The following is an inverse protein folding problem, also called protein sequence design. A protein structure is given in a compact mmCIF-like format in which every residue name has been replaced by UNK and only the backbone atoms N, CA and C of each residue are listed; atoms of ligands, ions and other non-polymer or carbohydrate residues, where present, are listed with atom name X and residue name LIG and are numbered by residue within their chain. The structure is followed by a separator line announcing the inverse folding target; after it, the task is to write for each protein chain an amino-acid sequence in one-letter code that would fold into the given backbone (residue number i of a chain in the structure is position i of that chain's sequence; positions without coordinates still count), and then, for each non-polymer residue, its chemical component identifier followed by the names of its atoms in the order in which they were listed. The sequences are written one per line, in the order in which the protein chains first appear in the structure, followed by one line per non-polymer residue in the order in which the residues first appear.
data_IF_507842744103
#
_entry.id   IF_507842744103
#
_cell.length_a   1.000
_cell.length_b   1.000
_cell.length_c   1.000
_cell.angle_alpha   90.00
_cell.angle_beta   90.00
_cell.angle_gamma   90.00
#
_symmetry.space_group_name_H-M   'P 1'
#
loop_
_entity.id
_entity.type
_entity.pdbx_description
1 polymer ?
#
# COMPACT_ATOMS: atom_id res chain seq x y z
N UNK A 1 12.35 -36.36 28.54
CA UNK A 1 11.05 -35.26 28.06
C UNK A 1 11.50 -34.43 27.00
N UNK A 2 11.26 -34.81 26.07
CA UNK A 2 11.50 -33.53 24.69
C UNK A 2 10.33 -32.68 25.33
N UNK A 3 10.59 -31.41 25.12
CA UNK A 3 9.61 -29.98 25.47
C UNK A 3 8.69 -29.74 23.47
N UNK A 4 7.81 -29.91 23.77
CA UNK A 4 7.11 -29.52 23.12
C UNK A 4 7.35 -28.41 22.44
N UNK A 5 6.69 -27.92 21.25
CA UNK A 5 6.94 -26.22 20.68
C UNK A 5 6.19 -25.70 21.83
N UNK A 6 4.58 -25.93 21.86
CA UNK A 6 3.97 -25.06 22.86
C UNK A 6 4.62 -24.70 24.20
N UNK A 7 5.34 -25.73 24.72
CA UNK A 7 5.73 -25.52 26.02
C UNK A 7 7.23 -24.67 25.91
N UNK A 8 8.32 -24.85 25.12
CA UNK A 8 9.27 -24.29 24.90
C UNK A 8 8.58 -22.67 24.96
N UNK A 9 7.76 -22.07 24.03
CA UNK A 9 7.30 -20.87 23.49
C UNK A 9 6.54 -20.69 24.52
N UNK A 10 5.82 -20.74 25.67
CA UNK A 10 5.53 -20.48 27.04
C UNK A 10 6.04 -19.98 27.84
N UNK A 11 7.44 -20.68 28.03
CA UNK A 11 8.81 -20.38 28.75
C UNK A 11 9.64 -19.44 28.52
N UNK A 12 9.79 -18.99 27.03
CA UNK A 12 10.11 -17.89 26.18
C UNK A 12 9.28 -16.75 26.59
N UNK A 13 8.03 -16.89 26.09
CA UNK A 13 6.60 -15.76 26.13
C UNK A 13 6.43 -15.10 28.09
N UNK A 14 7.05 -16.16 28.88
CA UNK A 14 7.51 -15.37 30.18
C UNK A 14 8.25 -14.95 30.82
N UNK A 15 9.84 -14.82 30.05
CA UNK A 15 10.41 -14.15 30.19
C UNK A 15 10.28 -13.13 29.27
N UNK A 16 9.93 -12.43 27.84
CA UNK A 16 9.23 -11.81 27.14
C UNK A 16 8.66 -11.03 27.84
N UNK A 17 7.44 -11.90 28.65
CA UNK A 17 6.56 -10.51 29.42
C UNK A 17 6.95 -9.78 30.20
N UNK A 18 8.18 -10.39 30.90
CA UNK A 18 9.53 -9.68 32.07
C UNK A 18 9.85 -8.89 31.61
N UNK A 19 10.31 -8.70 30.40
CA UNK A 19 11.36 -7.35 29.43
C UNK A 19 10.78 -6.89 29.00
N UNK A 20 9.30 -7.16 28.31
CA UNK A 20 8.27 -6.12 27.27
C UNK A 20 7.31 -5.76 28.16
N UNK A 21 6.76 -4.13 27.85
CA UNK A 21 5.59 -3.73 28.25
C UNK A 21 4.58 -4.38 28.00
N UNK A 22 3.39 -4.66 28.92
CA UNK A 22 1.94 -5.72 28.65
C UNK A 22 1.87 -4.58 27.22
N UNK A 23 1.71 -3.53 26.74
CA UNK A 23 0.86 -3.54 25.27
C UNK A 23 1.81 -3.89 23.84
N UNK A 24 3.53 -4.03 24.65
CA UNK A 24 3.90 -4.31 23.33
C UNK A 24 3.89 -5.71 23.05
N UNK A 25 3.73 -6.68 24.51
CA UNK A 25 3.52 -8.09 24.61
C UNK A 25 2.36 -8.53 23.62
N UNK A 26 0.86 -7.91 23.95
CA UNK A 26 0.35 -7.70 23.27
C UNK A 26 -0.11 -7.63 22.18
N UNK A 27 0.74 -6.67 21.64
CA UNK A 27 0.73 -6.44 19.95
C UNK A 27 1.49 -7.47 19.55
N UNK A 28 2.22 -8.19 19.80
CA UNK A 28 3.02 -8.89 19.15
C UNK A 28 3.27 -10.29 19.25
N UNK A 29 3.15 -10.62 20.34
CA UNK A 29 3.36 -11.88 20.95
C UNK A 29 2.11 -12.69 21.82
N UNK A 30 1.22 -11.75 21.60
CA UNK A 30 -0.12 -12.89 22.34
C UNK A 30 -0.50 -13.88 21.61
N UNK A 31 -0.53 -12.90 20.17
CA UNK A 31 -1.58 -14.23 19.02
C UNK A 31 -0.39 -15.26 18.41
N UNK A 32 1.12 -14.85 18.83
CA UNK A 32 1.82 -15.91 18.04
C UNK A 32 1.77 -17.23 18.70
N UNK A 33 1.38 -18.05 17.69
CA UNK A 33 1.64 -19.41 18.02
C UNK A 33 2.68 -20.58 18.11
N UNK A 34 3.37 -21.00 18.44
CA UNK A 34 4.24 -22.23 17.99
C UNK A 34 3.74 -23.29 16.97
N UNK A 35 4.33 -23.21 15.80
CA UNK A 35 4.11 -23.88 14.64
C UNK A 35 5.38 -25.57 14.46
N UNK A 36 6.23 -25.38 15.21
CA UNK A 36 7.44 -26.24 15.00
C UNK A 36 8.64 -26.13 15.68
N UNK A 37 9.04 -27.64 16.43
CA UNK A 37 10.41 -27.12 17.05
C UNK A 37 11.09 -28.23 16.70
N UNK A 38 12.50 -27.52 16.26
CA UNK A 38 13.27 -28.42 16.15
C UNK A 38 14.61 -28.60 16.87
N UNK A 39 16.40 -28.86 16.21
CA UNK A 39 17.32 -29.06 17.76
C UNK A 39 17.59 -27.45 17.60
N UNK A 40 17.77 -26.84 16.49
CA UNK A 40 18.14 -25.91 16.79
C UNK A 40 16.94 -24.25 16.46
N UNK A 41 15.80 -24.68 16.00
CA UNK A 41 15.05 -23.86 15.42
C UNK A 41 13.58 -24.30 15.84
N UNK A 42 12.45 -22.61 16.65
CA UNK A 42 11.36 -22.25 16.98
C UNK A 42 10.69 -21.63 15.59
N UNK A 43 9.79 -22.50 15.11
CA UNK A 43 9.01 -22.02 14.15
C UNK A 43 7.61 -21.28 15.17
N UNK A 44 7.88 -19.47 14.75
CA UNK A 44 6.63 -19.22 15.06
C UNK A 44 5.63 -19.01 14.51
N UNK A 45 4.35 -19.04 14.29
CA UNK A 45 3.36 -18.38 13.59
C UNK A 45 2.69 -16.79 14.26
N UNK A 46 2.21 -15.81 13.00
CA UNK A 46 1.86 -14.88 13.08
C UNK A 46 1.02 -14.13 12.05
N UNK A 47 0.03 -13.61 12.86
CA UNK A 47 -1.36 -13.39 11.49
C UNK A 47 -0.76 -12.37 10.45
N UNK A 48 0.02 -11.72 10.39
CA UNK A 48 0.92 -10.99 9.46
C UNK A 48 2.51 -11.21 8.73
N UNK A 49 2.63 -11.38 7.55
CA UNK A 49 3.69 -11.16 7.26
C UNK A 49 4.77 -10.07 7.61
N UNK A 50 4.10 -9.13 7.34
CA UNK A 50 4.75 -7.98 8.07
C UNK A 50 5.05 -7.94 9.61
N UNK A 51 4.28 -8.82 10.37
CA UNK A 51 4.29 -9.10 12.02
C UNK A 51 5.86 -9.71 11.63
N UNK A 52 6.05 -11.18 11.09
CA UNK A 52 6.76 -11.96 11.16
C UNK A 52 8.32 -11.17 10.61
N UNK A 53 8.76 -10.47 9.62
CA UNK A 53 9.33 -9.91 9.30
C UNK A 53 9.85 -8.81 10.73
N UNK A 54 8.75 -7.94 10.87
CA UNK A 54 9.41 -7.09 11.91
C UNK A 54 9.32 -7.54 13.57
N UNK A 55 9.40 -8.61 13.49
CA UNK A 55 9.29 -9.39 14.60
C UNK A 55 10.47 -9.76 15.00
N UNK A 56 11.06 -10.34 14.07
CA UNK A 56 12.22 -11.42 13.73
C UNK A 56 13.09 -10.31 13.34
N UNK A 57 13.31 -9.50 12.63
CA UNK A 57 14.65 -7.91 12.74
C UNK A 57 15.05 -7.08 13.32
N UNK A 58 13.82 -7.23 14.56
CA UNK A 58 13.73 -6.16 15.71
C UNK A 58 13.88 -7.30 17.38
N UNK A 59 13.62 -8.25 17.48
CA UNK A 59 13.27 -9.22 18.58
C UNK A 59 13.85 -10.35 18.39
N UNK A 60 14.65 -10.61 17.47
CA UNK A 60 14.89 -12.25 16.86
C UNK A 60 16.25 -12.44 17.70
N UNK A 61 17.28 -11.35 18.11
CA UNK A 61 18.70 -11.42 18.78
C UNK A 61 18.15 -11.38 20.28
N UNK A 62 16.85 -10.70 21.33
CA UNK A 62 16.64 -11.11 22.39
C UNK A 62 15.80 -12.04 22.90
N UNK A 63 14.99 -12.44 21.24
CA UNK A 63 14.39 -14.05 22.10
C UNK A 63 15.29 -14.81 22.00
N UNK A 64 16.45 -14.88 20.74
CA UNK A 64 17.00 -16.25 21.12
C UNK A 64 18.43 -15.93 21.82
N UNK A 65 18.14 -15.05 23.01
CA UNK A 65 18.89 -14.88 24.32
C UNK A 65 17.99 -15.30 25.25
N UNK A 66 16.89 -15.16 25.11
CA UNK A 66 15.86 -15.11 26.24
C UNK A 66 15.33 -16.86 26.13
N UNK A 67 15.70 -17.66 24.86
CA UNK A 67 15.03 -19.01 24.78
C UNK A 67 16.77 -19.67 25.84
N UNK A 68 18.10 -19.44 24.98
CA UNK A 68 19.02 -19.76 25.99
C UNK A 68 18.72 -20.08 27.61
N UNK A 69 18.71 -18.96 27.94
CA UNK A 69 18.05 -18.95 29.42
C UNK A 69 17.30 -19.63 29.61
N UNK A 70 15.83 -19.37 28.72
CA UNK A 70 14.68 -20.29 29.74
C UNK A 70 14.63 -21.72 29.12
N UNK A 71 15.60 -22.24 28.49
CA UNK A 71 15.35 -23.64 27.82
C UNK A 71 17.03 -24.10 27.84
N UNK A 72 18.01 -23.37 28.27
CA UNK A 72 19.61 -24.02 28.71
C UNK A 72 20.23 -24.26 27.10
N UNK A 73 19.38 -23.98 25.92
CA UNK A 73 20.31 -24.30 25.03
C UNK A 73 19.79 -22.81 24.04
N UNK A 74 20.69 -22.83 22.90
CA UNK A 74 20.46 -21.69 21.93
C UNK A 74 19.69 -22.24 20.97
N UNK A 75 18.71 -21.50 20.98
CA UNK A 75 17.62 -21.34 19.50
C UNK A 75 17.69 -20.15 19.06
N UNK A 76 17.39 -20.56 17.30
CA UNK A 76 17.08 -19.67 16.09
C UNK A 76 15.27 -19.34 16.42
N UNK A 77 14.44 -18.48 16.56
CA UNK A 77 13.46 -18.25 16.52
C UNK A 77 12.91 -17.43 15.21
N UNK A 78 12.41 -17.99 14.12
CA UNK A 78 12.07 -17.82 12.74
C UNK A 78 10.31 -17.47 13.21
N UNK A 79 9.53 -16.44 12.89
CA UNK A 79 8.49 -16.03 12.35
C UNK A 79 8.01 -16.46 11.14
N UNK A 80 7.04 -16.73 10.96
CA UNK A 80 6.00 -17.32 9.77
C UNK A 80 4.79 -16.64 9.21
N UNK A 81 4.32 -16.50 8.78
CA UNK A 81 3.05 -15.77 8.02
C UNK A 81 1.60 -17.38 8.52
N UNK A 82 1.22 -17.54 9.07
CA UNK A 82 0.31 -19.02 9.83
C UNK A 82 -1.25 -18.16 9.85
N UNK A 83 -1.95 -18.25 8.66
CA UNK A 83 -3.44 -17.83 9.46
C UNK A 83 -4.05 -19.29 9.59
N UNK A 84 -4.13 -19.44 10.87
CA UNK A 84 -4.58 -19.70 11.93
C UNK A 84 -6.00 -20.75 11.56
N UNK A 85 -6.16 -21.72 11.56
CA UNK A 85 -7.25 -22.69 11.38
C UNK A 85 -8.17 -23.03 12.75
N UNK A 86 -9.28 -22.87 12.99
CA UNK A 86 -9.63 -23.24 13.76
C UNK A 86 -10.21 -24.74 13.82
N UNK A 87 -9.59 -25.82 14.12
CA UNK A 87 -10.33 -26.74 14.08
C UNK A 87 -9.80 -27.75 15.81
N UNK A 88 -10.79 -28.02 16.28
CA UNK A 88 -10.45 -28.51 17.78
C UNK A 88 -10.45 -29.67 17.52
N UNK A 89 -9.27 -30.37 18.41
CA UNK A 89 -8.21 -31.38 18.04
C UNK A 89 -9.05 -32.69 17.88
N UNK A 90 -9.02 -33.92 16.94
CA UNK A 90 -9.56 -34.99 16.75
C UNK A 90 -8.47 -35.81 17.22
N UNK A 91 -8.86 -36.68 18.32
CA UNK A 91 -8.27 -38.24 18.91
C UNK A 91 -8.08 -39.15 17.50
N UNK A 92 -6.99 -39.40 17.51
CA UNK A 92 -6.83 -40.91 16.13
C UNK A 92 -7.27 -41.80 16.81
N UNK A 93 -7.98 -42.29 15.89
CA UNK A 93 -9.51 -43.37 15.69
C UNK A 93 -8.26 -44.49 14.87
N UNK A 94 -8.70 -45.53 15.08
CA UNK A 94 -7.66 -46.63 14.46
C UNK A 94 -8.13 -47.23 13.41
N UNK A 95 -7.94 -47.53 12.34
CA UNK A 95 -7.56 -47.82 11.16
C UNK A 95 -9.12 -48.98 10.69
N UNK A 96 -10.14 -48.76 9.84
CA UNK A 96 -10.99 -49.50 9.46
C UNK A 96 -10.36 -50.68 8.92
N UNK A 97 -11.00 -51.71 9.23
CA UNK A 97 -11.12 -53.15 8.18
C UNK A 97 -11.69 -52.64 7.17
N UNK A 98 -11.46 -53.90 5.87
CA UNK A 98 -11.60 -53.93 4.39
C UNK A 98 -13.44 -54.35 4.72
N UNK A 99 -14.17 -53.26 3.94
CA UNK A 99 -15.24 -53.94 3.58
C UNK A 99 -15.76 -54.56 2.19
N UNK A 100 -16.66 -55.16 1.99
CA UNK A 100 -16.60 -55.78 0.23
C UNK A 100 -17.58 -55.08 -0.47
N UNK A 101 -17.41 -54.83 -1.95
CA UNK A 101 -17.94 -54.13 -2.37
C UNK A 101 -19.22 -54.38 -2.88
N UNK A 102 -20.33 -53.65 -3.36
CA UNK A 102 -21.76 -53.97 -3.76
C UNK A 102 -22.96 -52.96 -3.17
N UNK A 103 -23.52 -51.85 -4.12
CA UNK A 103 -24.55 -51.28 -3.93
C UNK A 103 -24.63 -50.09 -4.60
N UNK A 104 -25.30 -49.59 -5.59
CA UNK A 104 -25.12 -48.44 -6.57
C UNK A 104 -26.59 -47.73 -4.91
N UNK A 105 -26.06 -46.79 -4.75
CA UNK A 105 -27.53 -45.64 -4.03
C UNK A 105 -27.29 -44.30 -4.66
N UNK A 106 -28.01 -43.32 -4.60
CA UNK A 106 -28.49 -42.23 -5.19
C UNK A 106 -27.66 -41.30 -5.37
N UNK A 107 -27.23 -40.36 -6.25
CA UNK A 107 -26.40 -39.29 -6.35
C UNK A 107 -26.28 -38.26 -4.93
N UNK A 108 -25.47 -38.02 -4.56
CA UNK A 108 -24.89 -37.48 -3.20
C UNK A 108 -25.13 -35.77 -3.72
N UNK A 109 -25.37 -35.04 -3.17
CA UNK A 109 -25.66 -33.64 -3.51
C UNK A 109 -24.09 -32.96 -3.45
N UNK A 110 -23.62 -31.90 -4.17
CA UNK A 110 -22.00 -31.63 -4.27
C UNK A 110 -21.52 -31.43 -3.17
N UNK A 111 -20.79 -31.70 -2.99
CA UNK A 111 -19.79 -31.40 -1.78
C UNK A 111 -19.59 -29.41 -2.02
N UNK A 112 -18.95 -29.07 -1.32
CA UNK A 112 -18.95 -27.65 -1.03
C UNK A 112 -17.45 -27.63 -1.96
N UNK A 113 -17.02 -27.12 -3.11
CA UNK A 113 -15.80 -26.94 -3.02
C UNK A 113 -15.05 -25.71 -2.37
N UNK A 114 -14.24 -26.13 -2.34
CA UNK A 114 -12.83 -24.78 -1.62
C UNK A 114 -13.34 -23.69 -2.24
N UNK A 115 -13.30 -22.54 -2.10
CA UNK A 115 -13.12 -21.26 -3.07
C UNK A 115 -12.00 -21.22 -3.60
N UNK A 116 -12.31 -21.25 -4.69
CA UNK A 116 -11.05 -20.62 -5.39
C UNK A 116 -10.67 -19.74 -5.63
N UNK A 117 -10.01 -18.56 -5.31
CA UNK A 117 -9.53 -17.63 -5.58
C UNK A 117 -8.48 -17.87 -6.15
N UNK A 118 -8.69 -17.15 -7.60
CA UNK A 118 -7.17 -16.91 -8.74
C UNK A 118 -6.66 -15.75 -8.23
N UNK A 119 -5.21 -16.11 -8.56
CA UNK A 119 -4.44 -14.92 -7.96
C UNK A 119 -3.91 -14.88 -6.46
N UNK A 120 -3.84 -13.65 -6.15
CA UNK A 120 -3.54 -13.77 -4.61
C UNK A 120 -4.65 -13.64 -3.91
N UNK A 121 -4.22 -13.83 -2.62
CA UNK A 121 -5.95 -14.59 -1.52
C UNK A 121 -6.73 -12.87 -1.60
N UNK A 122 -7.61 -12.19 -1.20
CA UNK A 122 -7.98 -10.88 -0.71
C UNK A 122 -7.82 -10.70 0.39
N UNK A 123 -7.31 -9.49 0.54
CA UNK A 123 -7.05 -9.03 2.08
C UNK A 123 -8.27 -9.07 3.39
N UNK A 124 -8.47 -9.74 4.51
CA UNK A 124 -9.70 -9.66 5.14
C UNK A 124 -10.00 -8.64 5.70
N UNK A 125 -8.89 -7.51 5.88
CA UNK A 125 -8.64 -6.26 6.07
C UNK A 125 -9.65 -5.36 5.61
N UNK A 126 -9.91 -5.68 4.07
CA UNK A 126 -10.35 -4.67 2.75
C UNK A 126 -11.70 -5.44 2.81
N UNK A 127 -12.68 -4.46 3.67
CA UNK A 127 -14.13 -4.94 3.22
C UNK A 127 -14.91 -3.35 3.24
N UNK A 128 -15.87 -3.20 3.09
CA UNK A 128 -16.35 -2.27 2.79
C UNK A 128 -17.17 -1.41 3.86
N UNK A 129 -17.33 -2.32 5.20
CA UNK A 129 -17.61 -2.00 6.47
C UNK A 129 -16.21 -0.94 6.98
N UNK A 130 -15.24 -1.12 6.62
CA UNK A 130 -13.85 -1.03 7.41
C UNK A 130 -13.68 0.24 6.38
N UNK A 131 -14.35 0.75 5.24
CA UNK A 131 -14.12 1.34 3.84
C UNK A 131 -14.51 2.86 4.59
N UNK A 132 -14.08 4.81 5.21
CA UNK A 132 -14.85 5.31 5.52
C UNK A 132 -14.62 6.27 4.65
N UNK A 133 -16.15 6.34 4.03
CA UNK A 133 -16.51 6.93 2.72
C UNK A 133 -16.65 8.67 3.51
N UNK A 134 -16.44 9.81 2.48
CA UNK A 134 -16.10 11.05 2.52
C UNK A 134 -16.44 11.49 1.53
N UNK A 135 -16.89 12.95 0.94
CA UNK A 135 -16.84 13.38 -0.43
C UNK A 135 -16.38 13.13 -1.42
N UNK A 136 -14.77 13.13 -1.13
CA UNK A 136 -13.88 12.43 -1.81
C UNK A 136 -13.52 11.61 -2.35
N UNK A 137 -14.24 9.97 -2.02
CA UNK A 137 -14.30 8.99 -2.38
C UNK A 137 -16.29 8.10 -2.37
N UNK A 138 -16.69 9.49 -2.35
CA UNK A 138 -18.67 8.68 -2.37
C UNK A 138 -19.24 8.38 -3.47
N UNK A 139 -18.05 8.94 -4.35
CA UNK A 139 -19.14 8.37 -5.94
C UNK A 139 -18.56 7.45 -6.38
N UNK A 140 -17.51 7.19 -5.60
CA UNK A 140 -16.26 5.46 -5.80
C UNK A 140 -16.76 4.51 -5.21
N UNK A 141 -17.27 4.74 -4.15
CA UNK A 141 -17.52 3.52 -2.60
C UNK A 141 -18.98 3.29 -3.47
N UNK A 142 -19.89 3.95 -3.75
CA UNK A 142 -21.24 3.66 -4.15
C UNK A 142 -21.59 2.91 -5.65
N UNK A 143 -20.61 3.20 -6.67
CA UNK A 143 -20.01 2.73 -7.88
C UNK A 143 -19.62 0.87 -7.51
N UNK A 144 -19.17 1.27 -6.26
CA UNK A 144 -18.64 0.09 -5.74
C UNK A 144 -19.29 -1.35 -5.15
N UNK A 145 -20.19 -0.30 -4.32
CA UNK A 145 -21.21 -0.99 -4.13
C UNK A 145 -22.55 -1.64 -4.96
N UNK A 146 -22.57 -0.28 -5.95
CA UNK A 146 -23.69 -1.27 -6.85
C UNK A 146 -23.34 -2.21 -7.49
N UNK A 147 -21.89 -2.86 -8.01
CA UNK A 147 -21.30 -3.01 -8.43
C UNK A 147 -21.38 -4.90 -7.78
N UNK A 148 -21.08 -4.88 -6.27
CA UNK A 148 -20.86 -5.85 -5.64
C UNK A 148 -23.14 -6.25 -5.35
N UNK A 149 -24.03 -5.81 -5.59
CA UNK A 149 -25.38 -6.14 -5.64
C UNK A 149 -25.47 -6.36 -6.84
N UNK A 150 -25.10 -6.43 -8.07
CA UNK A 150 -25.61 -6.26 -9.76
C UNK A 150 -24.36 -6.76 -10.52
N UNK A 151 -23.40 -7.67 -10.35
CA UNK A 151 -22.24 -7.88 -11.01
C UNK A 151 -22.59 -7.79 -12.43
N UNK A 152 -21.84 -7.17 -13.50
CA UNK A 152 -21.86 -7.06 -14.53
C UNK A 152 -23.35 -6.57 -15.14
N UNK A 153 -24.08 -5.82 -14.77
CA UNK A 153 -25.24 -5.34 -15.01
C UNK A 153 -25.77 -3.72 -14.75
N UNK A 154 -24.89 -2.92 -13.67
CA UNK A 154 -24.86 -1.68 -13.73
C UNK A 154 -23.75 -1.00 -14.56
N UNK A 155 -22.48 -1.02 -13.81
CA UNK A 155 -21.30 -0.91 -14.65
C UNK A 155 -20.26 -1.84 -14.76
N UNK A 156 -19.73 -1.94 -16.08
CA UNK A 156 -18.88 -3.18 -16.88
C UNK A 156 -18.31 -2.48 -18.10
N UNK A 157 -16.88 -2.15 -18.04
CA UNK A 157 -16.22 -1.96 -16.93
C UNK A 157 -16.63 -1.32 -15.59
N UNK A 158 -15.65 -1.39 -14.21
CA UNK A 158 -15.64 -0.47 -12.99
C UNK A 158 -14.30 -0.14 -13.48
N UNK A 159 -13.89 1.29 -13.70
CA UNK A 159 -12.64 1.94 -13.62
C UNK A 159 -12.27 2.68 -12.26
N UNK A 160 -11.32 2.47 -11.36
CA UNK A 160 -11.58 3.74 -10.29
C UNK A 160 -9.95 3.78 -10.13
N UNK A 161 -9.79 5.17 -10.41
CA UNK A 161 -8.33 5.62 -10.47
C UNK A 161 -8.53 6.86 -9.41
N UNK A 162 -7.09 7.11 -9.05
CA UNK A 162 -6.78 8.74 -8.05
C UNK A 162 -4.98 8.17 -7.75
N UNK A 163 -4.63 8.99 -6.81
CA UNK A 163 -3.33 9.16 -6.35
C UNK A 163 -2.76 7.75 -5.59
N UNK A 164 -1.70 7.68 -5.01
CA UNK A 164 -1.13 6.38 -4.07
C UNK A 164 -1.81 6.68 -3.00
N UNK A 165 -2.61 5.28 -2.38
CA UNK A 165 -2.46 5.28 -1.21
C UNK A 165 -3.98 5.41 -0.70
N UNK A 166 -4.56 5.77 -1.49
CA UNK A 166 -5.91 6.44 -1.10
C UNK A 166 -7.43 5.04 -1.34
N UNK A 167 -6.94 4.06 -1.02
CA UNK A 167 -8.36 2.78 -0.79
C UNK A 167 -8.30 2.18 -2.16
N UNK A 168 -7.91 2.31 -3.13
CA UNK A 168 -8.73 2.27 -4.75
C UNK A 168 -8.19 0.33 -4.75
N UNK A 169 -7.09 -0.39 -4.17
CA UNK A 169 -7.72 -1.42 -3.78
C UNK A 169 -8.26 -1.94 -2.93
N UNK A 170 -8.14 -1.08 -1.56
CA UNK A 170 -9.43 -1.84 -0.56
C UNK A 170 -10.83 -1.72 -1.67
N UNK A 171 -11.36 -0.64 -2.11
CA UNK A 171 -12.49 -1.05 -2.83
C UNK A 171 -12.39 -2.04 -3.76
N UNK A 172 -11.61 -2.26 -4.26
CA UNK A 172 -11.47 -3.38 -5.39
C UNK A 172 -12.01 -4.83 -4.44
N UNK A 173 -10.82 -5.07 -3.53
CA UNK A 173 -11.08 -5.83 -2.42
C UNK A 173 -12.57 -6.38 -1.63
N UNK A 174 -12.76 -4.75 -1.43
CA UNK A 174 -14.48 -5.21 -0.83
C UNK A 174 -15.66 -5.87 -1.90
N UNK A 175 -15.57 -5.44 -2.96
CA UNK A 175 -16.01 -5.72 -4.23
C UNK A 175 -15.91 -7.56 -4.33
N UNK A 176 -15.08 -7.99 -4.10
CA UNK A 176 -14.43 -9.32 -4.28
C UNK A 176 -15.13 -9.97 -3.34
N UNK A 177 -15.08 -9.25 -1.89
CA UNK A 177 -15.86 -9.84 -0.63
C UNK A 177 -17.19 -9.95 -0.57
N UNK A 178 -17.41 -9.12 -0.54
CA UNK A 178 -19.35 -8.72 -0.88
C UNK A 178 -19.63 -9.73 -1.92
N UNK A 179 -19.29 -10.14 -2.49
CA UNK A 179 -20.00 -11.31 -3.76
C UNK A 179 -19.56 -12.76 -3.47
N UNK A 180 -18.17 -13.18 -2.64
CA UNK A 180 -18.20 -14.18 -2.03
C UNK A 180 -18.84 -14.04 -1.11
N UNK A 181 -19.13 -13.22 -0.36
CA UNK A 181 -19.76 -13.28 0.93
C UNK A 181 -21.56 -14.18 0.46
N UNK A 182 -21.59 -13.14 -0.98
CA UNK A 182 -23.52 -13.65 -0.97
C UNK A 182 -23.30 -15.25 -1.96
N UNK A 183 -22.26 -15.63 -2.61
CA UNK A 183 -22.03 -16.73 -3.56
C UNK A 183 -20.54 -17.23 -3.68
N UNK A 184 -20.44 -18.01 -2.65
CA UNK A 184 -19.26 -18.66 -2.59
C UNK A 184 -18.50 -19.40 -3.84
N UNK A 185 -20.09 -19.85 -4.51
CA UNK A 185 -19.18 -20.28 -5.43
C UNK A 185 -18.84 -19.54 -7.30
N UNK A 186 -18.63 -18.36 -6.62
CA UNK A 186 -17.85 -17.82 -7.65
C UNK A 186 -16.53 -17.54 -7.56
N UNK A 187 -16.01 -17.51 -9.20
CA UNK A 187 -15.05 -17.74 -9.24
C UNK A 187 -14.42 -16.01 -9.59
N UNK A 188 -13.33 -15.96 -8.30
CA UNK A 188 -12.90 -14.28 -8.03
C UNK A 188 -11.20 -14.35 -8.90
N UNK A 189 -11.05 -13.35 -9.30
CA UNK A 189 -9.54 -13.50 -9.66
C UNK A 189 -8.89 -12.11 -9.25
N UNK A 190 -8.26 -12.03 -8.23
CA UNK A 190 -7.33 -10.41 -7.99
C UNK A 190 -6.02 -10.81 -8.84
N UNK A 191 -5.27 -9.40 -9.42
CA UNK A 191 -3.87 -9.86 -9.51
C UNK A 191 -3.99 -8.35 -9.83
N UNK A 192 -2.63 -8.42 -9.86
CA UNK A 192 -1.95 -6.88 -10.63
C UNK A 192 -1.64 -6.75 -12.18
N UNK A 193 -1.62 -5.76 -12.67
CA UNK A 193 -1.17 -5.77 -14.16
C UNK A 193 0.35 -6.35 -14.06
N UNK A 194 1.00 -6.28 -13.36
CA UNK A 194 2.74 -6.84 -14.05
C UNK A 194 2.90 -8.24 -12.94
N UNK A 195 1.76 -9.12 -12.55
CA UNK A 195 1.51 -10.43 -12.64
C UNK A 195 1.18 -11.25 -13.44
N UNK A 196 -0.31 -10.20 -14.04
CA UNK A 196 -0.80 -10.69 -15.22
C UNK A 196 -0.02 -10.91 -16.71
N UNK A 197 0.92 -9.92 -16.27
CA UNK A 197 2.15 -9.76 -17.66
C UNK A 197 3.42 -10.97 -17.31
N UNK A 198 3.84 -11.08 -15.99
CA UNK A 198 4.88 -11.91 -15.87
C UNK A 198 3.76 -13.38 -15.84
N UNK A 199 2.73 -13.88 -15.77
CA UNK A 199 2.11 -15.05 -15.45
C UNK A 199 1.89 -15.92 -17.28
N UNK A 200 1.51 -14.07 -18.37
CA UNK A 200 1.85 -14.39 -19.60
C UNK A 200 2.94 -14.61 -20.14
N UNK A 201 3.90 -14.20 -20.06
CA UNK A 201 5.42 -14.76 -20.80
C UNK A 201 5.62 -15.69 -20.13
N UNK A 202 5.69 -16.26 -18.63
CA UNK A 202 5.62 -17.80 -18.30
C UNK A 202 4.81 -18.32 -19.21
N UNK A 203 3.35 -18.39 -19.65
CA UNK A 203 2.86 -19.25 -20.39
C UNK A 203 3.45 -19.41 -21.87
N UNK A 204 3.86 -18.06 -22.36
CA UNK A 204 4.47 -18.16 -23.92
C UNK A 204 5.34 -19.13 -23.72
N UNK A 205 6.43 -18.90 -22.50
CA UNK A 205 8.12 -19.70 -22.47
C UNK A 205 7.62 -21.18 -22.42
N UNK A 206 6.36 -21.53 -21.68
CA UNK A 206 6.41 -23.24 -21.12
C UNK A 206 5.25 -23.62 -22.34
N UNK A 207 4.59 -23.12 -23.40
CA UNK A 207 3.88 -23.63 -24.61
C UNK A 207 2.33 -23.55 -23.44
N UNK A 208 2.49 -23.13 -22.76
CA UNK A 208 0.79 -23.54 -21.78
C UNK A 208 -0.16 -22.09 -21.90
N UNK A 209 -0.54 -21.17 -23.20
CA UNK A 209 -1.33 -20.43 -23.74
C UNK A 209 -3.03 -20.64 -23.10
N UNK A 210 -3.65 -22.16 -23.56
CA UNK A 210 -4.76 -22.24 -23.40
C UNK A 210 -4.96 -22.66 -22.11
N UNK A 211 -4.00 -22.49 -21.01
CA UNK A 211 -4.42 -22.91 -18.94
C UNK A 211 -4.28 -21.47 -19.28
N UNK A 212 -3.86 -20.22 -19.22
CA UNK A 212 -3.65 -19.22 -19.00
C UNK A 212 -4.79 -18.35 -19.70
N UNK A 213 -5.55 -18.88 -21.05
CA UNK A 213 -6.68 -18.69 -21.10
C UNK A 213 -7.87 -18.90 -20.45
N UNK A 214 -8.06 -20.29 -20.22
CA UNK A 214 -8.42 -20.80 -19.39
C UNK A 214 -8.85 -19.93 -17.94
N UNK A 215 -7.44 -19.81 -17.22
CA UNK A 215 -7.99 -19.76 -16.23
C UNK A 215 -8.16 -17.77 -15.86
N UNK A 216 -7.69 -17.26 -17.10
CA UNK A 216 -8.23 -15.37 -17.02
C UNK A 216 -9.51 -15.02 -18.01
N UNK A 217 -10.25 -16.11 -18.88
CA UNK A 217 -11.99 -16.03 -18.94
C UNK A 217 -12.23 -16.58 -18.39
N UNK A 218 -12.64 -17.58 -17.78
CA UNK A 218 -13.18 -18.47 -17.31
C UNK A 218 -13.84 -18.26 -15.73
N UNK A 219 -13.52 -17.10 -15.35
CA UNK A 219 -14.24 -16.23 -14.34
C UNK A 219 -15.22 -15.29 -14.00
N UNK A 220 -15.44 -15.41 -12.78
CA UNK A 220 -16.98 -14.42 -12.75
C UNK A 220 -16.49 -12.74 -12.75
N UNK A 221 -15.67 -12.39 -11.62
CA UNK A 221 -15.62 -11.96 -11.53
C UNK A 221 -13.78 -11.32 -11.86
N UNK A 222 -13.24 -10.24 -12.37
CA UNK A 222 -11.96 -9.75 -12.76
C UNK A 222 -11.69 -8.60 -12.01
N UNK A 223 -10.49 -8.73 -11.50
CA UNK A 223 -9.99 -7.48 -10.42
C UNK A 223 -8.57 -7.45 -10.62
N UNK A 224 -8.26 -6.09 -11.85
CA UNK A 224 -7.23 -6.02 -12.32
C UNK A 224 -6.25 -4.63 -11.15
N UNK A 225 -5.32 -4.98 -10.48
CA UNK A 225 -4.92 -3.77 -9.91
C UNK A 225 -3.44 -2.86 -10.75
N UNK A 226 -3.64 -1.67 -10.95
CA UNK A 226 -2.65 -0.44 -11.26
C UNK A 226 -2.19 -0.91 -12.59
N UNK A 227 -3.44 -0.59 -13.41
CA UNK A 227 -3.30 -1.27 -15.02
C UNK A 227 -2.41 -0.09 -15.79
N UNK A 228 -2.07 0.67 -14.94
CA UNK A 228 -1.44 2.01 -15.68
C UNK A 228 0.20 0.76 -16.30
N UNK A 229 0.61 -0.10 -15.32
CA UNK A 229 2.11 -1.03 -15.66
C UNK A 229 1.49 -1.65 -17.05
N UNK A 230 0.39 -2.00 -17.87
CA UNK A 230 0.71 -2.11 -19.06
C UNK A 230 0.67 -1.63 -19.80
N UNK A 231 1.18 -0.11 -19.60
CA UNK A 231 1.65 0.58 -20.87
C UNK A 231 2.60 0.46 -21.38
N UNK A 232 3.34 0.13 -22.52
CA UNK A 232 4.06 0.47 -23.39
C UNK A 232 4.73 -0.95 -23.28
N UNK A 233 3.83 -2.07 -23.26
CA UNK A 233 4.05 -3.96 -23.28
C UNK A 233 3.14 -3.96 -24.23
N UNK A 234 3.11 -3.71 -25.73
CA UNK A 234 1.89 -4.37 -26.80
C UNK A 234 1.48 -5.86 -26.78
N UNK A 235 2.50 -6.38 -26.23
CA UNK A 235 1.90 -7.93 -26.56
C UNK A 235 1.22 -8.45 -25.62
N UNK A 236 1.16 -7.59 -24.26
CA UNK A 236 0.76 -7.68 -22.59
C UNK A 236 -0.68 -7.30 -23.15
N UNK A 237 -1.05 -6.23 -23.57
CA UNK A 237 -1.65 -5.07 -24.31
C UNK A 237 -2.70 -6.00 -25.10
N UNK A 238 -2.28 -6.68 -26.21
CA UNK A 238 -3.06 -7.26 -27.08
C UNK A 238 -3.44 -8.67 -26.17
N UNK A 239 -2.86 -9.65 -25.77
CA UNK A 239 -3.66 -10.47 -25.10
C UNK A 239 -4.77 -10.07 -23.46
N UNK A 240 -4.01 -9.02 -22.95
CA UNK A 240 -4.95 -8.47 -22.26
C UNK A 240 -6.52 -7.57 -22.85
N UNK A 241 -6.59 -7.27 -24.13
CA UNK A 241 -7.58 -6.60 -24.91
C UNK A 241 -8.70 -8.23 -24.93
N UNK A 242 -7.74 -8.52 -25.54
CA UNK A 242 -8.82 -10.56 -25.56
C UNK A 242 -9.33 -11.27 -24.77
N UNK A 243 -8.93 -11.15 -23.54
CA UNK A 243 -9.35 -11.64 -22.62
C UNK A 243 -10.46 -10.48 -21.17
N UNK A 244 -10.43 -9.29 -22.17
CA UNK A 244 -11.26 -7.97 -21.62
C UNK A 244 -12.83 -8.55 -22.60
N UNK A 245 -12.46 -8.89 -24.16
CA UNK A 245 -13.34 -8.73 -24.44
C UNK A 245 -14.10 -10.22 -24.15
N UNK A 246 -13.35 -11.23 -23.80
CA UNK A 246 -13.96 -12.66 -23.46
C UNK A 246 -15.28 -12.42 -22.22
N UNK A 247 -14.58 -12.08 -21.19
CA UNK A 247 -15.28 -11.83 -20.04
C UNK A 247 -16.25 -10.78 -20.44
N UNK A 248 -16.23 -9.44 -21.16
CA UNK A 248 -17.29 -8.67 -21.34
C UNK A 248 -18.43 -9.42 -22.02
N UNK A 249 -18.30 -9.93 -23.64
CA UNK A 249 -19.42 -10.61 -23.93
C UNK A 249 -19.43 -11.98 -23.06
N UNK A 250 -18.88 -12.56 -22.41
CA UNK A 250 -19.94 -13.61 -21.43
C UNK A 250 -20.13 -13.52 -19.94
N UNK A 251 -20.55 -11.56 -20.10
CA UNK A 251 -21.22 -11.07 -18.85
C UNK A 251 -20.84 -11.03 -17.72
N UNK A 252 -19.38 -10.73 -17.68
CA UNK A 252 -18.51 -11.40 -16.17
C UNK A 252 -18.11 -9.61 -16.07
N UNK A 253 -18.28 -9.64 -14.50
CA UNK A 253 -17.84 -8.14 -13.82
C UNK A 253 -16.31 -7.91 -14.05
N UNK A 254 -15.82 -7.11 -14.83
CA UNK A 254 -14.44 -6.41 -14.51
C UNK A 254 -14.34 -5.53 -13.91
N UNK A 255 -13.01 -5.03 -12.85
CA UNK A 255 -13.01 -3.92 -12.12
C UNK A 255 -11.64 -3.63 -12.48
N UNK A 256 -11.42 -1.82 -12.48
CA UNK A 256 -9.64 -1.70 -12.65
C UNK A 256 -9.40 -0.66 -12.06
N UNK A 257 -8.26 -0.60 -11.79
CA UNK A 257 -7.53 0.41 -10.71
C UNK A 257 -6.53 1.05 -11.83
N UNK A 258 -6.05 2.05 -11.36
CA UNK A 258 -5.08 2.82 -11.89
C UNK A 258 -4.57 4.07 -10.96
N UNK A 259 -3.47 5.06 -11.17
CA UNK A 259 -3.22 5.96 -10.63
C UNK A 259 -3.60 6.98 -11.49
N UNK A 260 -3.96 7.35 -12.75
CA UNK A 260 -4.80 8.08 -13.43
C UNK A 260 -5.47 7.97 -14.10
N UNK A 261 -6.47 8.89 -14.95
CA UNK A 261 -7.51 7.94 -15.88
C UNK A 261 -7.13 6.93 -16.91
N UNK A 262 -7.75 6.35 -17.79
CA UNK A 262 -7.32 5.40 -19.03
C UNK A 262 -6.77 6.93 -20.11
N UNK A 263 -7.07 7.62 -19.97
CA UNK A 263 -6.73 8.64 -21.60
C UNK A 263 -4.98 9.29 -21.29
N UNK A 264 -4.97 9.28 -19.95
CA UNK A 264 -3.13 9.89 -19.34
C UNK A 264 -2.40 8.82 -19.39
N UNK A 265 -2.73 7.25 -19.20
CA UNK A 265 -1.94 6.32 -19.30
C UNK A 265 -0.94 6.64 -20.14
N UNK A 266 0.44 6.18 -20.18
CA UNK A 266 1.49 6.39 -21.60
C UNK A 266 1.53 5.34 -22.09
N UNK A 267 1.72 5.26 -23.20
CA UNK A 267 1.67 4.01 -24.20
C UNK A 267 1.01 2.67 -24.13
N UNK A 268 -0.44 3.25 -23.44
CA UNK A 268 -1.69 2.50 -23.35
C UNK A 268 -2.25 2.65 -25.23
N UNK A 269 -2.54 1.54 -25.90
CA UNK A 269 -3.82 1.69 -26.88
C UNK A 269 -5.07 2.20 -26.70
N UNK A 270 -5.38 2.94 -28.06
CA UNK A 270 -6.48 3.49 -27.81
C UNK A 270 -7.89 2.35 -27.38
N UNK A 271 -7.70 1.44 -28.16
CA UNK A 271 -8.52 0.20 -28.37
C UNK A 271 -8.55 0.11 -26.87
N UNK A 272 -7.56 -0.22 -25.71
CA UNK A 272 -8.12 -0.76 -24.29
C UNK A 272 -8.61 0.68 -23.55
N UNK A 273 -7.81 2.02 -23.81
CA UNK A 273 -8.61 3.50 -23.43
C UNK A 273 -10.12 3.19 -23.66
N UNK A 274 -10.59 3.08 -24.73
CA UNK A 274 -11.97 2.87 -25.64
C UNK A 274 -12.75 1.97 -24.65
N UNK A 275 -11.88 0.84 -24.38
CA UNK A 275 -12.39 -0.71 -23.31
C UNK A 275 -12.91 0.03 -22.38
N UNK A 276 -12.00 0.45 -21.47
CA UNK A 276 -11.44 1.09 -20.10
C UNK A 276 -12.88 2.04 -19.39
N UNK A 277 -13.13 3.14 -20.95
CA UNK A 277 -13.85 4.05 -20.31
C UNK A 277 -15.41 3.63 -21.09
N UNK A 278 -16.00 2.26 -21.37
CA UNK A 278 -17.19 1.92 -22.13
C UNK A 278 -18.09 1.84 -21.15
N UNK A 279 -17.72 1.67 -19.46
CA UNK A 279 -18.35 1.81 -18.32
C UNK A 279 -18.69 2.67 -17.34
N UNK A 280 -18.13 2.59 -15.92
CA UNK A 280 -17.78 4.05 -15.36
C UNK A 280 -16.47 4.35 -14.72
N UNK A 281 -16.36 5.55 -15.28
CA UNK A 281 -14.53 5.73 -14.74
C UNK A 281 -15.07 6.83 -13.74
N UNK A 282 -14.44 6.54 -12.37
CA UNK A 282 -14.67 7.28 -11.39
C UNK A 282 -13.30 7.25 -9.97
N UNK A 283 -13.28 8.16 -9.70
CA UNK A 283 -12.17 9.54 -9.24
C UNK A 283 -11.81 8.87 -7.91
N UNK A 284 -11.16 8.50 -7.41
CA UNK A 284 -10.73 9.20 -5.75
C UNK A 284 -9.51 9.95 -5.52
N UNK A 285 -10.40 11.09 -4.21
CA UNK A 285 -9.13 12.43 -4.04
C UNK A 285 -8.65 12.54 -2.38
N UNK A 286 -8.00 12.72 -2.54
CA UNK A 286 -7.13 13.42 -1.20
C UNK A 286 -8.32 13.10 0.07
N UNK A 287 -8.28 12.69 1.18
CA UNK A 287 -9.45 12.85 2.29
C UNK A 287 -9.32 14.36 2.55
N UNK A 288 -10.70 14.70 2.46
CA UNK A 288 -10.33 16.25 3.63
C UNK A 288 -10.20 15.84 5.33
N UNK A 289 -10.17 17.01 6.11
CA UNK A 289 -10.27 16.88 6.69
C UNK A 289 -10.96 16.18 7.78
N UNK A 290 -12.08 16.20 7.78
CA UNK A 290 -13.04 15.36 8.45
C UNK A 290 -12.63 13.95 8.37
N UNK A 291 -12.58 13.92 6.83
CA UNK A 291 -12.38 12.38 6.59
C UNK A 291 -11.64 11.68 7.48
N UNK A 292 -9.99 12.58 7.44
CA UNK A 292 -8.98 12.26 7.28
C UNK A 292 -9.07 11.79 9.40
N UNK A 293 -9.89 12.70 9.75
CA UNK A 293 -9.67 12.24 11.41
C UNK A 293 -10.55 10.66 11.38
N UNK A 294 -12.03 10.94 10.75
CA UNK A 294 -12.74 9.17 10.35
C UNK A 294 -11.99 8.30 10.60
N UNK A 295 -10.92 8.66 9.43
CA UNK A 295 -10.12 7.22 9.00
C UNK A 295 -9.06 6.79 9.94
N UNK A 296 -8.43 7.82 11.06
CA UNK A 296 -7.55 7.45 12.06
C UNK A 296 -8.35 7.23 13.16
N UNK A 297 -9.58 7.47 13.30
CA UNK A 297 -10.71 6.84 13.94
C UNK A 297 -10.67 5.68 13.97
N UNK A 298 -11.33 4.96 12.88
CA UNK A 298 -10.99 4.04 12.38
C UNK A 298 -10.27 3.07 12.40
N UNK A 299 -9.24 3.14 11.96
CA UNK A 299 -7.88 2.51 12.28
C UNK A 299 -6.93 2.51 13.54
N UNK A 300 -7.65 3.51 14.43
CA UNK A 300 -6.81 3.28 15.45
C UNK A 300 -7.75 2.09 16.40
N UNK A 301 -9.23 2.40 16.13
CA UNK A 301 -10.25 1.32 16.57
C UNK A 301 -9.60 0.03 16.62
N UNK A 302 -9.25 -0.51 15.01
CA UNK A 302 -9.33 -1.43 14.60
C UNK A 302 -7.71 -2.39 15.32
N UNK A 303 -7.28 -1.58 15.63
CA UNK A 303 -6.05 -2.07 16.75
C UNK A 303 -6.11 -1.65 18.29
N UNK A 304 -7.73 -1.45 18.63
CA UNK A 304 -7.91 -1.45 20.13
C UNK A 304 -7.19 -0.31 20.32
N UNK A 305 -6.57 0.67 19.82
CA UNK A 305 -6.34 2.38 19.96
C UNK A 305 -7.48 3.11 20.64
N UNK A 306 -7.28 3.37 21.54
CA UNK A 306 -7.88 5.02 22.06
C UNK A 306 -7.09 6.21 22.01
N UNK A 307 -7.10 6.84 20.86
CA UNK A 307 -6.68 7.95 20.67
C UNK A 307 -7.69 8.94 21.17
N UNK A 308 -7.06 10.60 22.31
CA UNK A 308 -7.84 11.41 22.13
C UNK A 308 -7.68 12.00 20.89
N UNK A 309 -9.53 13.44 20.98
CA UNK A 309 -9.36 13.77 20.20
C UNK A 309 -8.34 14.97 19.71
N UNK A 310 -7.38 15.43 20.89
CA UNK A 310 -6.36 16.34 19.89
C UNK A 310 -5.19 15.68 19.54
N UNK A 311 -5.46 14.55 19.65
CA UNK A 311 -3.96 13.60 18.82
C UNK A 311 -4.51 13.17 17.76
N UNK A 312 -5.66 13.25 17.76
CA UNK A 312 -6.69 13.03 16.05
C UNK A 312 -6.49 14.27 15.17
N UNK A 313 -6.91 15.21 15.77
CA UNK A 313 -6.62 16.55 15.23
C UNK A 313 -5.38 16.76 14.79
N UNK A 314 -4.71 16.68 15.65
CA UNK A 314 -2.81 17.09 15.50
C UNK A 314 -2.20 16.11 14.65
N UNK A 315 -2.87 14.90 14.46
CA UNK A 315 -2.46 13.94 13.38
C UNK A 315 -2.93 14.29 11.76
N UNK A 316 -4.00 14.41 11.89
CA UNK A 316 -5.18 14.53 10.62
C UNK A 316 -4.95 16.12 10.25
N UNK A 317 -4.66 17.06 10.73
CA UNK A 317 -3.91 18.38 10.07
C UNK A 317 -2.36 18.49 9.89
N UNK A 318 -1.09 17.48 10.01
CA UNK A 318 -0.07 17.46 9.85
C UNK A 318 0.10 16.02 8.17
N UNK A 319 -0.60 14.89 8.95
CA UNK A 319 -0.37 14.03 7.73
C UNK A 319 -1.71 14.14 6.52
N UNK A 320 -1.55 15.04 5.44
CA UNK A 320 -2.24 15.26 4.47
C UNK A 320 -2.46 14.68 2.97
N UNK A 321 -1.28 13.91 2.77
CA UNK A 321 -1.26 13.36 1.38
C UNK A 321 -2.19 12.03 0.97
N UNK A 322 -2.09 11.35 1.85
CA UNK A 322 -2.88 9.94 1.40
C UNK A 322 -3.19 9.22 3.06
N UNK A 323 -4.19 7.56 2.53
CA UNK A 323 -4.44 6.72 3.99
C UNK A 323 -3.27 6.16 4.39
N UNK A 324 -2.20 6.01 3.42
CA UNK A 324 -1.17 5.47 3.71
C UNK A 324 -0.36 5.88 4.79
N UNK A 325 -0.16 7.17 4.34
CA UNK A 325 0.62 8.12 5.52
C UNK A 325 -0.10 8.50 6.69
N UNK A 326 -1.65 7.96 7.05
CA UNK A 326 -1.89 8.05 7.90
C UNK A 326 -1.91 6.67 8.64
N UNK A 327 -1.83 5.59 8.16
CA UNK A 327 -1.99 4.40 8.52
C UNK A 327 -0.39 4.55 9.37
N UNK A 328 0.65 4.82 8.60
CA UNK A 328 2.48 4.81 8.49
C UNK A 328 2.47 5.93 9.72
N UNK A 329 1.77 6.29 9.94
CA UNK A 329 1.49 7.72 11.71
C UNK A 329 1.15 7.02 12.61
N UNK A 330 0.12 6.19 12.92
CA UNK A 330 -0.55 5.24 13.58
C UNK A 330 0.25 4.40 14.22
N UNK A 331 1.15 3.43 13.11
CA UNK A 331 1.91 2.64 13.33
C UNK A 331 3.44 3.01 14.05
N UNK A 332 4.06 4.68 13.40
CA UNK A 332 4.72 5.28 14.35
C UNK A 332 4.62 5.81 15.35
N UNK A 333 3.69 5.96 16.00
CA UNK A 333 3.12 7.02 16.93
C UNK A 333 2.91 5.29 18.08
N UNK A 334 2.64 4.39 17.57
CA UNK A 334 2.56 3.06 18.62
C UNK A 334 3.70 2.49 18.95
N UNK A 335 4.66 2.48 18.11
CA UNK A 335 5.92 1.87 17.51
C UNK A 335 7.12 3.06 18.98
N UNK A 336 6.66 4.25 18.68
CA UNK A 336 7.72 5.13 19.78
C UNK A 336 7.27 5.45 20.77
N UNK A 337 5.94 4.84 20.68
CA UNK A 337 5.50 5.31 22.44
C UNK A 337 5.86 3.80 23.29
N UNK A 338 5.57 2.96 22.79
CA UNK A 338 5.96 1.58 23.31
C UNK A 338 7.52 1.43 23.66
N UNK A 339 8.67 2.05 22.16
CA UNK A 339 9.93 2.20 22.91
C UNK A 339 10.28 3.20 23.70
N UNK A 340 9.91 4.61 24.13
CA UNK A 340 9.54 5.27 25.26
C UNK A 340 9.11 4.87 26.69
N UNK A 341 8.22 3.66 25.95
CA UNK A 341 7.49 3.43 27.26
C UNK A 341 6.67 5.02 27.81
N UNK A 342 6.16 5.59 26.97
CA UNK A 342 5.38 6.68 27.08
C UNK A 342 4.02 6.74 26.66
N UNK A 343 2.85 6.89 27.77
CA UNK A 343 1.78 7.38 27.28
C UNK A 343 1.34 7.97 25.72
N UNK A 344 0.64 7.46 24.83
CA UNK A 344 -0.21 9.17 23.74
C UNK A 344 -0.32 9.56 24.21
N UNK A 345 0.25 10.93 23.81
CA UNK A 345 -0.05 12.49 24.31
C UNK A 345 0.08 12.96 22.78
N UNK A 346 0.22 14.50 23.19
CA UNK A 346 -0.01 15.35 21.70
C UNK A 346 2.00 15.57 21.17
N UNK A 347 2.22 15.84 22.54
CA UNK A 347 3.86 15.83 22.62
C UNK A 347 4.49 14.85 22.40
N UNK A 348 4.18 13.78 22.51
CA UNK A 348 4.55 12.23 22.32
C UNK A 348 4.73 11.96 20.39
N UNK A 349 3.27 12.49 20.47
CA UNK A 349 3.21 12.38 19.10
C UNK A 349 3.74 13.47 18.51
N UNK A 350 3.74 14.71 18.50
CA UNK A 350 5.37 15.62 18.05
C UNK A 350 6.36 15.14 17.75
N UNK A 351 7.08 14.56 18.94
CA UNK A 351 7.93 13.73 18.67
C UNK A 351 8.36 12.92 18.03
N UNK A 352 7.09 11.85 17.64
CA UNK A 352 7.15 10.74 16.68
C UNK A 352 7.19 10.70 15.39
N UNK A 353 6.63 11.61 15.18
CA UNK A 353 6.03 11.91 13.49
C UNK A 353 6.67 13.23 13.51
N UNK A 354 7.70 13.94 14.21
CA UNK A 354 8.86 15.13 13.99
C UNK A 354 9.60 14.88 12.89
N UNK A 355 9.99 13.88 12.71
CA UNK A 355 10.79 13.25 11.44
C UNK A 355 10.03 12.88 10.33
N UNK A 356 8.44 12.86 9.98
CA UNK A 356 7.67 12.88 8.80
C UNK A 356 7.16 14.81 8.79
N UNK A 357 7.38 15.23 10.57
CA UNK A 357 6.92 16.53 10.16
C UNK A 357 8.18 17.79 9.97
N UNK A 358 9.37 17.07 10.18
CA UNK A 358 10.68 17.82 9.52
C UNK A 358 11.05 17.81 8.33
N UNK A 359 10.37 17.34 7.66
CA UNK A 359 9.68 17.52 6.18
C UNK A 359 8.73 18.38 6.35
N UNK A 360 9.59 19.62 6.47
CA UNK A 360 8.58 21.07 6.37
C UNK A 360 7.33 20.96 5.09
N UNK A 361 6.14 21.64 5.36
CA UNK A 361 5.15 21.45 3.85
C UNK A 361 5.82 20.73 3.22
N UNK A 362 5.74 19.51 2.79
CA UNK A 362 5.96 19.07 1.53
C UNK A 362 5.73 20.05 0.52
N UNK A 363 6.39 20.47 -0.13
CA UNK A 363 6.27 21.73 -0.46
C UNK A 363 5.40 21.20 -2.40
N UNK A 364 4.58 21.40 -2.27
CA UNK A 364 4.21 20.82 -3.47
C UNK A 364 4.92 21.03 -4.99
N UNK A 365 5.24 20.19 -5.41
CA UNK A 365 5.87 20.32 -6.47
C UNK A 365 5.16 21.27 -7.94
N UNK A 366 5.65 22.41 -6.91
CA UNK A 366 4.64 23.53 -7.73
C UNK A 366 6.19 24.56 -7.67
N UNK A 367 5.55 25.67 -8.78
CA UNK A 367 6.90 26.66 -9.26
C UNK A 367 6.83 27.71 -7.08
N UNK A 368 5.61 27.99 -6.61
CA UNK A 368 5.32 28.51 -4.88
C UNK A 368 6.25 27.40 -4.17
N UNK A 369 5.84 26.06 -3.97
CA UNK A 369 6.38 25.09 -3.29
C UNK A 369 7.83 25.37 -3.20
N UNK A 370 8.71 25.21 -4.63
CA UNK A 370 9.91 25.33 -5.14
C UNK A 370 10.75 26.40 -4.41
N UNK A 371 9.87 27.77 -4.73
CA UNK A 371 10.67 28.73 -4.27
C UNK A 371 10.37 28.86 -2.60
N UNK A 372 9.49 28.39 -1.91
CA UNK A 372 9.69 28.63 -0.33
C UNK A 372 10.48 27.31 0.31
N UNK A 373 11.15 25.76 -0.24
CA UNK A 373 11.91 25.30 0.15
C UNK A 373 13.40 26.16 -0.20
N UNK A 374 13.44 26.79 -1.15
CA UNK A 374 14.84 27.34 -1.71
C UNK A 374 15.06 28.46 -0.61
N UNK A 375 14.24 29.13 -0.32
CA UNK A 375 13.92 30.52 0.24
C UNK A 375 14.49 30.20 2.07
N UNK A 376 14.14 29.08 2.47
CA UNK A 376 13.68 28.29 3.23
C UNK A 376 15.24 27.95 4.05
N UNK A 377 15.93 26.97 2.71
CA UNK A 377 17.19 26.63 2.94
C UNK A 377 18.12 27.44 2.67
N UNK A 378 18.02 28.34 2.37
CA UNK A 378 19.08 29.83 1.86
C UNK A 378 19.07 30.37 2.83
N UNK A 379 17.68 30.55 4.33
CA UNK A 379 17.35 31.67 5.10
C UNK A 379 17.04 32.60 4.86
N UNK A 380 16.21 33.25 3.47
CA UNK A 380 16.15 34.37 3.08
C UNK A 380 14.18 34.36 3.28
N UNK A 381 13.57 35.20 2.78
CA UNK A 381 12.13 35.39 2.59
C UNK A 381 12.13 35.09 1.19
N UNK A 382 10.59 34.68 0.88
CA UNK A 382 9.95 34.02 -0.24
C UNK A 382 10.01 35.42 -1.29
N UNK A 383 9.16 36.27 -0.53
CA UNK A 383 9.41 37.88 -1.23
C UNK A 383 10.50 38.80 -1.61
N UNK A 384 11.76 37.88 -1.10
CA UNK A 384 12.98 38.14 -1.63
C UNK A 384 13.50 37.25 -2.90
N UNK A 385 13.17 36.49 -3.38
CA UNK A 385 13.58 35.60 -4.28
C UNK A 385 12.79 35.95 -5.26
N UNK A 386 11.62 36.46 -4.68
CA UNK A 386 10.75 37.61 -6.53
C UNK A 386 10.71 39.17 -6.71
N UNK A 387 11.52 39.21 -5.83
CA UNK A 387 12.36 40.82 -5.60
C UNK A 387 13.15 41.38 -6.78
N UNK A 388 13.54 42.54 -7.08
CA UNK A 388 14.00 42.66 -7.89
C UNK A 388 15.62 43.42 -7.90
N UNK A 389 15.73 42.84 -6.28
CA UNK A 389 16.77 43.09 -5.93
C UNK A 389 18.06 42.32 -6.65
N UNK A 390 19.29 42.29 -6.60
CA UNK A 390 20.41 41.47 -7.01
C UNK A 390 21.88 41.05 -6.00
N UNK A 391 21.56 41.74 -5.11
CA UNK A 391 22.60 41.07 -3.89
C UNK A 391 22.66 39.72 -4.24
N UNK A 392 23.99 39.21 -4.11
CA UNK A 392 24.21 37.66 -3.98
C UNK A 392 23.72 36.70 -3.40
N UNK A 393 23.52 37.12 -2.06
CA UNK A 393 22.60 36.37 -0.96
C UNK A 393 21.04 36.17 -1.59
N UNK A 394 20.48 36.92 -2.31
CA UNK A 394 19.29 37.05 -3.22
C UNK A 394 19.21 36.14 -4.67
N UNK A 395 20.25 36.48 -5.54
CA UNK A 395 20.37 36.29 -6.51
C UNK A 395 20.75 34.58 -6.79
N UNK A 396 21.42 34.12 -6.03
CA UNK A 396 22.03 32.99 -6.33
C UNK A 396 20.68 31.74 -5.89
N UNK A 397 20.05 31.95 -5.09
CA UNK A 397 18.45 31.06 -4.45
C UNK A 397 17.78 31.55 -5.51
N UNK A 398 17.45 32.68 -5.86
CA UNK A 398 16.43 32.87 -7.42
C UNK A 398 17.07 31.65 -8.15
N UNK A 399 18.31 31.80 -8.90
CA UNK A 399 18.92 31.23 -9.93
C UNK A 399 18.81 29.60 -9.20
N UNK A 400 19.09 29.24 -8.46
CA UNK A 400 19.05 27.50 -8.21
C UNK A 400 16.92 27.56 -7.93
N UNK A 401 16.28 28.56 -8.01
CA UNK A 401 14.71 27.90 -7.41
C UNK A 401 14.61 28.27 -9.55
N UNK A 402 15.03 29.27 -10.59
CA UNK A 402 14.52 28.45 -11.11
C UNK A 402 15.21 27.40 -11.86
N UNK A 403 16.33 26.82 -11.89
CA UNK A 403 16.44 25.83 -12.25
C UNK A 403 16.08 24.35 -11.44
N UNK A 404 15.49 24.34 -10.93
CA UNK A 404 14.48 23.50 -9.77
C UNK A 404 13.50 23.43 -10.91
N UNK A 405 12.81 24.27 -10.65
CA UNK A 405 11.86 24.67 -11.28
C UNK A 405 11.44 24.12 -13.07
N UNK A 406 12.57 24.46 -13.76
CA UNK A 406 12.56 24.31 -15.44
C UNK A 406 12.38 22.62 -15.19
N UNK A 407 13.74 21.89 -14.42
CA UNK A 407 14.23 20.51 -13.89
C UNK A 407 13.21 19.67 -13.33
N UNK A 408 12.13 20.00 -12.54
CA UNK A 408 11.58 19.27 -11.96
C UNK A 408 10.17 19.63 -12.50
N UNK A 409 9.54 20.37 -12.92
CA UNK A 409 8.49 20.69 -13.35
C UNK A 409 8.00 20.97 -15.26
N UNK A 410 9.40 21.20 -15.58
CA UNK A 410 9.41 21.43 -17.40
C UNK A 410 8.62 22.44 -17.55
N UNK A 411 8.72 23.49 -17.07
CA UNK A 411 7.91 24.60 -17.21
C UNK A 411 8.17 25.17 -18.56
N UNK A 412 7.77 26.20 -19.40
CA UNK A 412 7.86 26.97 -20.34
C UNK A 412 8.54 27.93 -19.90
N UNK A 413 9.93 28.65 -20.62
CA UNK A 413 10.91 29.47 -19.78
C UNK A 413 10.11 30.76 -19.52
N UNK A 414 9.44 31.55 -20.57
CA UNK A 414 8.51 32.56 -19.89
C UNK A 414 7.64 32.19 -18.54
N UNK A 415 6.79 31.37 -18.83
CA UNK A 415 6.26 30.81 -17.68
C UNK A 415 7.07 31.07 -16.33
N UNK A 416 7.92 30.40 -15.85
CA UNK A 416 9.03 30.25 -14.88
C UNK A 416 9.21 32.11 -15.21
N UNK A 417 9.46 32.92 -16.19
CA UNK A 417 9.77 34.33 -16.07
C UNK A 417 8.99 35.27 -15.09
N UNK A 418 7.58 34.28 -15.65
CA UNK A 418 6.12 35.23 -14.57
C UNK A 418 6.39 34.83 -13.13
N UNK A 419 6.23 33.83 -12.38
CA UNK A 419 6.80 33.77 -11.20
C UNK A 419 8.01 34.12 -10.59
N UNK A 420 9.04 34.95 -11.00
CA UNK A 420 9.63 35.38 -10.62
C UNK A 420 10.15 36.99 -10.99
N UNK A 421 8.50 37.61 -10.91
CA UNK A 421 8.90 38.84 -10.97
C UNK A 421 8.71 39.62 -12.68
N UNK A 422 8.05 38.99 -13.10
CA UNK A 422 7.84 38.83 -14.77
C UNK A 422 9.42 39.02 -15.44
N UNK A 423 10.40 38.41 -14.99
CA UNK A 423 11.55 38.71 -15.24
C UNK A 423 11.53 37.93 -17.24
N UNK A 424 12.46 38.26 -18.11
CA UNK A 424 12.75 38.09 -19.24
C UNK A 424 13.03 36.67 -19.44
N UNK A 425 12.76 35.74 -20.47
CA UNK A 425 13.23 34.53 -20.48
C UNK A 425 14.41 34.27 -20.96
N UNK A 426 14.91 35.42 -21.55
CA UNK A 426 16.50 35.42 -21.54
C UNK A 426 17.17 35.79 -20.14
N UNK A 427 16.53 36.01 -19.23
CA UNK A 427 17.28 36.56 -17.63
C UNK A 427 16.97 34.30 -17.37
N UNK A 428 15.98 34.28 -17.32
CA UNK A 428 16.12 32.64 -16.90
C UNK A 428 16.58 31.71 -17.37
N UNK A 429 17.12 31.75 -18.70
CA UNK A 429 18.12 30.91 -19.71
C UNK A 429 19.07 30.68 -18.79
N UNK A 430 19.66 32.43 -18.51
CA UNK A 430 21.06 32.81 -18.26
C UNK A 430 21.27 32.19 -16.66
N UNK A 431 20.32 32.39 -16.35
CA UNK A 431 20.23 31.63 -14.66
C UNK A 431 20.79 30.22 -14.79
N UNK A 432 19.64 29.54 -15.30
CA UNK A 432 19.48 28.22 -15.57
C UNK A 432 20.96 27.49 -15.81
N UNK A 433 21.27 27.95 -16.86
CA UNK A 433 22.82 27.60 -17.48
C UNK A 433 24.28 28.12 -16.44
N UNK A 434 24.13 29.22 -15.54
CA UNK A 434 24.70 29.29 -14.61
C UNK A 434 25.04 28.67 -13.51
N UNK A 435 23.97 27.87 -12.92
CA UNK A 435 23.51 26.82 -12.33
C UNK A 435 24.27 25.80 -12.80
N UNK A 436 23.58 25.55 -13.75
CA UNK A 436 24.26 23.90 -14.27
C UNK A 436 25.85 24.03 -14.91
N UNK A 437 26.28 25.28 -14.87
CA UNK A 437 28.43 25.46 -14.52
C UNK A 437 28.61 25.21 -12.70
N UNK A 438 27.48 25.92 -12.14
CA UNK A 438 27.94 25.83 -10.67
C UNK A 438 27.82 24.66 -10.03
N UNK A 439 27.39 23.41 -10.56
CA UNK A 439 26.97 22.58 -10.05
C UNK A 439 27.96 21.39 -10.51
N UNK A 440 28.77 21.80 -11.77
CA UNK A 440 29.85 20.81 -12.31
C UNK A 440 31.05 21.40 -11.22
N UNK A 441 31.75 22.97 -10.76
CA UNK A 441 32.72 23.45 -10.83
C UNK A 441 32.67 23.60 -8.80
N UNK A 442 31.35 24.05 -8.45
CA UNK A 442 31.27 24.13 -6.47
C UNK A 442 30.75 22.81 -6.21
N UNK A 443 31.19 21.85 -5.76
CA UNK A 443 30.71 20.62 -4.92
C UNK A 443 29.90 21.55 -3.66
N UNK A 444 30.16 22.53 -3.37
CA UNK A 444 28.62 23.49 -2.15
C UNK A 444 27.40 23.59 -2.95
N UNK A 445 27.54 23.89 -4.04
CA UNK A 445 26.50 23.81 -4.84
C UNK A 445 25.80 22.73 -4.84
N UNK A 446 26.70 21.78 -5.69
CA UNK A 446 25.98 20.41 -6.22
C UNK A 446 25.14 20.08 -4.96
N UNK A 447 25.58 19.87 -3.18
CA UNK A 447 25.11 19.28 -2.72
C UNK A 447 24.06 19.99 -1.98
N UNK A 448 24.16 21.52 -2.07
CA UNK A 448 22.37 22.21 -1.79
C UNK A 448 21.80 21.87 -2.89
N UNK A 449 21.80 21.51 -4.09
CA UNK A 449 21.01 21.24 -5.37
C UNK A 449 20.27 20.10 -4.92
N UNK A 450 20.97 18.72 -4.41
CA UNK A 450 20.71 17.37 -4.81
C UNK A 450 20.46 17.65 -3.20
N UNK A 451 20.33 18.48 -1.88
CA UNK A 451 19.65 18.13 -0.79
C UNK A 451 17.89 19.02 -1.29
N UNK A 452 17.83 19.91 -2.18
CA UNK A 452 16.74 20.53 -2.31
C UNK A 452 15.81 19.48 -2.97
N UNK A 453 16.30 18.66 -3.80
CA UNK A 453 15.72 17.75 -5.31
C UNK A 453 15.28 16.59 -4.11
N UNK A 454 15.99 16.28 -3.01
CA UNK A 454 15.51 15.04 -1.81
C UNK A 454 14.38 15.59 -1.32
N UNK A 455 14.35 16.99 -0.88
CA UNK A 455 13.58 17.68 -0.03
C UNK A 455 12.46 17.50 -0.86
N UNK A 456 12.01 18.01 -2.10
CA UNK A 456 11.17 18.20 -2.99
C UNK A 456 10.34 16.87 -3.45
N UNK A 457 11.70 15.68 -3.49
CA UNK A 457 10.89 14.87 -4.28
C UNK A 457 10.25 13.74 -3.29
N UNK A 458 10.48 14.01 -1.96
CA UNK A 458 9.95 13.33 -0.32
C UNK A 458 10.96 12.34 -0.07
#
# INVERSE_FOLDING_TARGET
MELTAAEAWSRILEQVRSKLPDSTYRIWFAEAEPLALSQDLLAVGTRSEFAAEWVEDKYGAMLADLAERALGRRLTISFQHHAGDPRPERTPMPPPAPQPAGGAGPAGAPEPHPVRTLGAPLNERYTFERFVVGSNNQLAAAACHAVAEAPARTYNPLFIYGGVGLGKTHLMHAIGHAILERDPGRRVAYVSSERFTNDLIASIQDGHMADFRRRYREIDLLLIDDVHFLGEKERTQEEFFHTFNALYEAHRQIVLTSDRPPKEIPGLEERLVSRFEWGLVTDIKPPDFETRIAILRTKANEDDLVLDPDILDFMARNCRSNVRELEGAIIKLLAYSSLTRREITVDLAREALGGVLTGGPAHELSPEGIRAAVAERCRITVDAITSKRRTKDVTRPRQIAMFLIREMLDLPLVEIGRHFGNRDHSTVIHSIQKVEQEIEQDPATRELVDALRQELTG
#
